data_IF_483070721646
#
_entry.id   IF_483070721646
#
_cell.length_a   1.000
_cell.length_b   1.000
_cell.length_c   1.000
_cell.angle_alpha   90.00
_cell.angle_beta   90.00
_cell.angle_gamma   90.00
#
_symmetry.space_group_name_H-M   'P 1'
#
loop_
_entity.id
_entity.type
_entity.pdbx_description
1 polymer ?
#
# COMPACT_ATOMS: atom_id res chain seq x y z
N UNK A 1 -30.77 -10.91 -6.49
CA UNK A 1 -29.64 -11.60 -6.65
C UNK A 1 -28.26 -10.87 -7.13
N UNK A 2 -27.65 -10.62 -6.28
CA UNK A 2 -26.37 -9.64 -6.27
C UNK A 2 -25.35 -10.55 -7.19
N UNK A 3 -24.63 -10.58 -8.37
CA UNK A 3 -23.64 -11.26 -9.02
C UNK A 3 -22.35 -10.88 -8.29
N UNK A 4 -21.74 -12.40 -8.03
CA UNK A 4 -20.64 -12.32 -7.58
C UNK A 4 -19.71 -11.32 -7.84
N UNK A 5 -19.46 -10.86 -9.12
CA UNK A 5 -18.06 -10.27 -9.93
C UNK A 5 -18.55 -8.66 -9.52
N UNK A 6 -19.80 -8.35 -9.03
CA UNK A 6 -20.08 -6.77 -8.75
C UNK A 6 -19.88 -6.75 -7.32
N UNK A 7 -20.00 -7.69 -6.34
CA UNK A 7 -19.42 -7.79 -5.40
C UNK A 7 -17.82 -7.78 -4.80
N UNK A 8 -16.98 -8.34 -5.80
CA UNK A 8 -15.58 -8.62 -5.80
C UNK A 8 -15.07 -7.41 -5.91
N UNK A 9 -15.54 -6.39 -7.16
CA UNK A 9 -15.01 -5.60 -7.44
C UNK A 9 -15.29 -4.50 -6.74
N UNK A 10 -16.75 -4.17 -6.08
CA UNK A 10 -16.76 -3.34 -5.00
C UNK A 10 -16.06 -2.95 -3.86
N UNK A 11 -15.78 -4.45 -3.34
CA UNK A 11 -14.78 -4.75 -1.72
C UNK A 11 -13.68 -4.24 -2.82
N UNK A 12 -12.93 -4.82 -3.49
CA UNK A 12 -11.68 -4.28 -4.17
C UNK A 12 -11.19 -3.03 -4.44
N UNK A 13 -12.65 -2.18 -4.75
CA UNK A 13 -12.41 -0.54 -4.84
C UNK A 13 -12.97 0.05 -2.95
N UNK A 14 -13.26 -0.76 -2.20
CA UNK A 14 -13.21 -0.05 -1.01
C UNK A 14 -11.93 -0.31 -0.09
N UNK A 15 -10.83 -1.74 -0.77
CA UNK A 15 -9.78 -2.27 0.13
C UNK A 15 -8.83 -0.93 -0.61
N UNK A 16 -9.19 -1.04 -1.79
CA UNK A 16 -8.21 -0.29 -3.00
C UNK A 16 -7.94 1.23 -2.44
N UNK A 17 -8.89 1.79 -1.80
CA UNK A 17 -9.20 2.90 -1.27
C UNK A 17 -7.61 3.19 0.41
N UNK A 18 -7.90 1.66 1.29
CA UNK A 18 -7.17 1.67 2.04
C UNK A 18 -5.80 1.25 2.20
N UNK A 19 -4.82 1.84 1.60
CA UNK A 19 -3.54 1.94 1.33
C UNK A 19 -2.61 0.83 1.77
N UNK A 20 -3.10 0.47 3.49
CA UNK A 20 -2.30 -0.79 4.15
C UNK A 20 -3.03 -1.99 4.08
N UNK A 21 -4.35 -1.47 3.69
CA UNK A 21 -5.20 -3.00 3.50
C UNK A 21 -4.53 -3.31 2.12
N UNK A 22 -4.53 -2.55 1.34
CA UNK A 22 -3.96 -2.87 -0.18
C UNK A 22 -2.98 -3.99 0.21
N UNK A 23 -1.98 -3.07 0.70
CA UNK A 23 -0.42 -3.56 1.10
C UNK A 23 -0.56 -5.17 2.10
N UNK A 24 -1.31 -5.28 2.50
CA UNK A 24 -1.66 -6.37 3.23
C UNK A 24 -2.09 -7.27 2.46
N UNK A 25 -3.44 -6.98 1.88
CA UNK A 25 -4.16 -8.05 0.70
C UNK A 25 -2.68 -8.38 -0.03
N UNK A 26 -2.17 -7.63 -0.84
CA UNK A 26 -0.93 -8.21 -1.90
C UNK A 26 0.21 -9.04 -1.44
N UNK A 27 0.29 -8.51 0.03
CA UNK A 27 1.61 -9.77 0.68
C UNK A 27 1.02 -11.12 1.12
N UNK A 28 -0.02 -11.13 1.77
CA UNK A 28 -1.00 -12.08 1.86
C UNK A 28 -1.09 -12.78 0.69
N UNK A 29 -1.49 -12.34 -0.53
CA UNK A 29 -1.56 -13.22 -1.78
C UNK A 29 -0.14 -13.24 -2.20
N UNK A 30 0.63 -12.66 -2.28
CA UNK A 30 2.06 -12.95 -2.64
C UNK A 30 2.73 -14.12 -1.89
N UNK A 31 2.40 -14.42 -0.63
CA UNK A 31 2.81 -15.12 0.10
C UNK A 31 3.48 -16.67 -0.76
N UNK A 32 4.19 -17.39 0.12
CA UNK A 32 4.42 -18.70 -0.16
C UNK A 32 3.11 -19.37 -0.29
N UNK A 33 1.93 -19.41 0.82
CA UNK A 33 0.79 -20.21 1.25
C UNK A 33 -0.36 -19.92 -0.27
N UNK A 34 -0.16 -18.95 -1.47
CA UNK A 34 -1.18 -18.89 -2.92
C UNK A 34 -0.43 -19.38 -3.92
N UNK A 35 1.03 -20.11 -3.30
CA UNK A 35 1.83 -20.93 -4.52
C UNK A 35 1.54 -20.67 -5.91
N UNK A 36 1.86 -18.99 -5.95
CA UNK A 36 1.74 -18.10 -7.01
C UNK A 36 3.12 -18.37 -8.26
N UNK A 37 2.57 -19.11 -9.22
CA UNK A 37 3.70 -18.93 -10.81
C UNK A 37 4.46 -17.48 -11.21
N UNK A 38 3.42 -16.34 -10.78
CA UNK A 38 3.90 -14.89 -11.08
C UNK A 38 3.05 -14.33 -10.01
N UNK A 39 3.64 -13.35 -9.48
CA UNK A 39 3.40 -12.04 -8.31
C UNK A 39 2.10 -11.56 -8.51
N UNK A 40 1.14 -11.81 -7.72
CA UNK A 40 -0.49 -11.26 -8.20
C UNK A 40 -0.38 -9.02 -8.08
N UNK A 41 -0.24 -8.48 -8.80
CA UNK A 41 -0.05 -7.25 -8.63
C UNK A 41 -1.94 -6.42 -8.94
N UNK A 42 -3.28 -7.36 -8.94
CA UNK A 42 -4.36 -6.48 -8.75
C UNK A 42 -5.25 -7.02 -7.92
N UNK A 43 -5.67 -5.46 -7.36
CA UNK A 43 -6.45 -5.76 -6.36
C UNK A 43 -7.78 -6.69 -6.48
N UNK A 44 -8.54 -6.55 -7.41
CA UNK A 44 -9.31 -7.35 -7.72
C UNK A 44 -9.12 -8.64 -7.92
N UNK A 45 -8.05 -9.06 -8.91
CA UNK A 45 -7.56 -10.92 -8.53
C UNK A 45 -7.03 -10.89 -7.19
N UNK A 46 -6.59 -10.20 -6.28
CA UNK A 46 -6.39 -10.60 -5.08
C UNK A 46 -7.80 -10.70 -4.32
N UNK A 47 -8.32 -9.80 -4.61
CA UNK A 47 -9.93 -10.17 -3.89
C UNK A 47 -10.91 -11.41 -3.73
N UNK A 48 -10.56 -11.93 -5.62
CA UNK A 48 -10.97 -12.89 -5.95
C UNK A 48 -9.91 -14.20 -5.51
N UNK A 49 -9.19 -14.52 -5.52
CA UNK A 49 -8.30 -15.40 -4.49
C UNK A 49 -8.54 -15.12 -3.32
N UNK A 50 -8.15 -14.94 -2.45
CA UNK A 50 -8.69 -14.36 -1.35
C UNK A 50 -9.91 -14.59 -0.92
N UNK A 51 -10.82 -14.11 -1.48
CA UNK A 51 -12.36 -14.31 -1.19
C UNK A 51 -12.63 -13.49 0.58
N UNK A 52 -13.82 -13.59 0.16
CA UNK A 52 -14.84 -12.59 1.01
C UNK A 52 -14.24 -13.20 2.90
N UNK A 53 -13.97 -14.63 2.90
CA UNK A 53 -13.81 -14.67 4.37
C UNK A 53 -12.89 -14.25 4.90
N UNK A 54 -11.44 -14.23 3.85
CA UNK A 54 -10.11 -14.31 3.72
C UNK A 54 -9.54 -12.98 4.04
N UNK A 55 -10.56 -11.88 3.49
CA UNK A 55 -11.04 -10.70 3.49
C UNK A 55 -11.05 -10.54 4.95
N UNK A 56 -12.21 -10.88 5.35
CA UNK A 56 -12.91 -10.64 6.76
C UNK A 56 -11.41 -10.85 8.02
N UNK A 57 -10.82 -11.88 7.65
CA UNK A 57 -9.31 -12.64 8.73
C UNK A 57 -8.52 -11.82 8.72
N UNK A 58 -7.93 -10.71 7.35
CA UNK A 58 -7.39 -10.04 7.20
C UNK A 58 -7.57 -8.48 7.85
N UNK A 59 -8.96 -7.94 7.42
CA UNK A 59 -9.58 -6.95 8.35
C UNK A 59 -9.61 -7.04 9.79
N UNK A 60 -9.58 -8.01 10.52
CA UNK A 60 -9.58 -8.43 12.02
C UNK A 60 -8.05 -8.76 12.38
N UNK A 61 -7.07 -9.00 11.31
CA UNK A 61 -5.97 -9.00 11.59
C UNK A 61 -5.24 -7.34 11.40
N UNK A 62 -5.86 -6.57 11.06
CA UNK A 62 -4.83 -5.80 10.65
C UNK A 62 -6.02 -4.32 11.61
N UNK A 63 -6.93 -4.55 11.88
CA UNK A 63 -7.76 -3.42 13.12
C UNK A 63 -6.72 -4.29 14.38
N UNK A 64 -6.56 -5.22 14.95
CA UNK A 64 -5.95 -5.74 16.17
C UNK A 64 -4.43 -4.91 16.15
N UNK A 65 -4.14 -5.17 14.86
CA UNK A 65 -2.89 -3.79 14.58
C UNK A 65 -2.77 -2.48 14.85
N UNK A 66 -3.84 -2.26 14.64
CA UNK A 66 -4.43 -0.78 14.79
C UNK A 66 -4.94 -0.35 16.11
N UNK A 67 -4.96 -0.95 16.84
CA UNK A 67 -5.38 -1.43 17.93
C UNK A 67 -4.16 -0.93 18.68
N UNK A 68 -2.55 -1.31 17.87
CA UNK A 68 -1.27 -0.96 18.47
C UNK A 68 -0.79 -0.08 17.99
N UNK A 69 -1.34 1.16 17.58
CA UNK A 69 -0.90 2.45 17.72
C UNK A 69 -1.37 3.99 16.90
N UNK A 70 -1.32 4.96 17.46
CA UNK A 70 -1.92 6.16 17.16
C UNK A 70 -1.75 6.88 15.69
N UNK A 71 -2.46 6.86 14.86
CA UNK A 71 -2.45 8.09 13.42
C UNK A 71 -2.33 9.18 14.45
N UNK A 72 -0.69 9.61 13.77
CA UNK A 72 0.03 10.83 13.96
C UNK A 72 -0.33 11.84 12.75
N UNK A 73 -0.01 13.42 12.71
CA UNK A 73 -0.42 14.05 11.25
C UNK A 73 0.77 13.78 10.03
N UNK A 74 2.42 13.09 10.50
CA UNK A 74 2.92 12.72 9.88
C UNK A 74 2.70 11.52 8.88
N UNK A 75 2.53 10.97 9.48
CA UNK A 75 1.69 9.39 8.53
C UNK A 75 0.90 9.70 8.05
N UNK A 76 -0.17 10.56 8.18
CA UNK A 76 -0.92 11.08 7.25
C UNK A 76 -0.55 12.00 5.95
N UNK A 77 0.46 12.79 6.07
CA UNK A 77 1.30 13.11 5.07
C UNK A 77 2.12 12.54 4.15
N UNK A 78 2.65 11.81 4.68
CA UNK A 78 3.24 10.50 4.10
C UNK A 78 2.46 9.79 3.23
N UNK A 79 0.97 8.92 3.66
CA UNK A 79 -0.22 8.78 3.28
C UNK A 79 -0.34 9.06 1.75
N UNK A 80 -0.69 10.79 2.21
CA UNK A 80 -1.22 11.19 0.98
C UNK A 80 0.21 11.49 -0.35
N UNK A 81 1.24 11.82 0.39
CA UNK A 81 2.31 11.74 -0.81
C UNK A 81 2.29 10.51 -1.54
N UNK A 82 2.40 9.41 -0.95
CA UNK A 82 2.61 7.65 -1.81
C UNK A 82 1.35 7.68 -2.68
N UNK A 83 0.04 8.07 -2.30
CA UNK A 83 -1.13 8.09 -3.23
C UNK A 83 -1.13 9.14 -4.46
N UNK A 84 0.01 10.03 -4.28
CA UNK A 84 0.06 11.30 -5.55
C UNK A 84 1.06 10.68 -6.18
N UNK A 85 2.41 9.94 -6.03
CA UNK A 85 2.90 9.09 -6.38
C UNK A 85 2.87 8.10 -7.32
N UNK A 86 2.47 7.02 -6.94
CA UNK A 86 1.55 5.95 -7.32
C UNK A 86 0.47 6.59 -8.28
N UNK A 87 -0.30 7.21 -8.41
CA UNK A 87 -1.01 7.96 -9.43
C UNK A 87 -0.51 8.50 -10.51
N UNK A 88 0.97 9.09 -10.39
CA UNK A 88 1.37 10.09 -11.47
C UNK A 88 2.46 8.77 -12.05
N UNK A 89 3.03 8.56 -10.96
CA UNK A 89 3.57 6.88 -11.68
C UNK A 89 2.81 5.82 -12.61
N UNK A 90 2.00 5.24 -12.26
CA UNK A 90 0.85 4.56 -13.13
C UNK A 90 0.67 5.57 -14.39
N UNK A 91 0.50 6.59 -14.26
CA UNK A 91 -0.22 7.61 -15.27
C UNK A 91 1.13 7.95 -16.47
N UNK A 92 1.79 7.85 -15.86
CA UNK A 92 3.17 7.46 -16.79
C UNK A 92 4.02 6.67 -17.49
N UNK A 93 3.71 5.34 -16.39
CA UNK A 93 4.14 4.34 -17.02
C UNK A 93 3.22 3.52 -18.22
N UNK A 94 1.64 4.04 -17.90
CA UNK A 94 0.34 4.04 -18.98
C UNK A 94 0.58 4.70 -20.43
N UNK A 95 0.79 5.92 -20.21
CA UNK A 95 1.20 6.69 -21.58
C UNK A 95 2.74 6.07 -22.28
N UNK A 96 3.65 5.70 -21.43
CA UNK A 96 4.97 5.39 -21.82
C UNK A 96 5.22 3.99 -22.45
N UNK A 97 4.53 3.26 -21.61
CA UNK A 97 4.64 1.90 -21.73
C UNK A 97 3.71 0.97 -21.70
N UNK A 98 2.59 1.46 -22.08
CA UNK A 98 0.95 0.76 -22.81
C UNK A 98 1.17 -0.70 -23.08
N UNK A 99 1.96 -0.78 -23.74
CA UNK A 99 1.87 -2.29 -24.39
C UNK A 99 3.16 -3.55 -23.31
N UNK A 100 3.47 -3.01 -21.93
CA UNK A 100 4.34 -3.23 -20.82
C UNK A 100 3.11 -3.37 -19.96
N UNK A 101 2.19 -4.34 -19.89
CA UNK A 101 1.09 -4.27 -18.61
C UNK A 101 1.69 -4.36 -17.26
N UNK A 102 2.39 -5.09 -17.39
CA UNK A 102 3.34 -5.36 -15.71
C UNK A 102 4.03 -4.28 -15.58
N UNK A 103 4.65 -3.35 -16.09
CA UNK A 103 5.41 -2.68 -15.87
C UNK A 103 4.81 -1.17 -15.57
N UNK A 104 3.20 -1.51 -16.34
CA UNK A 104 2.07 -0.29 -15.46
C UNK A 104 1.50 -0.49 -13.97
N UNK A 105 1.45 -2.03 -14.04
CA UNK A 105 0.12 -2.22 -12.77
C UNK A 105 2.02 -2.70 -11.64
N UNK A 106 3.21 -2.48 -11.85
CA UNK A 106 4.42 -2.28 -10.80
C UNK A 106 4.08 -0.92 -10.69
N UNK A 107 4.38 0.03 -11.52
CA UNK A 107 4.58 1.28 -11.32
C UNK A 107 3.39 1.99 -10.30
N UNK A 108 2.63 1.51 -10.19
CA UNK A 108 1.45 2.19 -9.51
C UNK A 108 1.63 1.40 -7.36
N UNK A 109 2.58 0.03 -7.92
CA UNK A 109 2.69 -0.57 -6.41
C UNK A 109 3.58 0.11 -5.94
N UNK A 110 4.72 0.05 -6.29
CA UNK A 110 5.83 0.77 -6.40
C UNK A 110 5.98 2.52 -5.83
N UNK A 111 4.88 3.26 -6.57
CA UNK A 111 4.82 4.23 -5.71
C UNK A 111 4.09 4.70 -5.00
N UNK A 112 3.14 3.62 -4.45
CA UNK A 112 2.32 3.58 -3.34
C UNK A 112 3.51 3.22 -2.13
N UNK A 113 4.04 2.04 -2.22
CA UNK A 113 4.80 1.74 -0.96
C UNK A 113 6.35 2.40 -0.60
N UNK A 114 6.87 2.99 -2.08
CA UNK A 114 8.27 3.74 -2.29
C UNK A 114 8.69 4.36 -0.61
N UNK A 115 7.85 4.75 0.45
CA UNK A 115 8.25 5.58 1.47
C UNK A 115 7.63 4.96 2.79
N UNK A 116 7.45 3.31 2.60
CA UNK A 116 6.18 2.55 3.98
C UNK A 116 7.68 3.14 4.80
N UNK A 117 8.57 2.44 4.30
CA UNK A 117 9.79 2.71 5.44
C UNK A 117 10.03 3.65 6.61
N UNK A 118 9.37 4.50 5.72
CA UNK A 118 9.44 5.93 7.18
C UNK A 118 8.75 5.77 7.96
N UNK A 119 7.22 5.13 7.50
CA UNK A 119 6.40 5.11 8.61
C UNK A 119 6.64 3.92 9.63
N UNK A 120 7.39 2.68 8.95
CA UNK A 120 8.19 1.62 10.09
C UNK A 120 9.47 2.32 10.80
N UNK A 121 10.20 3.10 10.39
CA UNK A 121 10.73 3.88 11.35
C UNK A 121 10.81 4.78 12.17
N UNK A 122 9.55 5.50 12.13
CA UNK A 122 8.70 6.37 12.97
C UNK A 122 8.23 5.58 14.30
N UNK A 123 7.59 4.07 13.39
CA UNK A 123 7.29 3.65 14.78
C UNK A 123 8.07 2.90 15.82
N UNK A 124 8.85 2.06 15.30
CA UNK A 124 9.87 0.96 15.60
C UNK A 124 11.03 1.63 16.11
N UNK A 125 11.71 2.95 15.63
CA UNK A 125 12.75 3.62 15.76
C UNK A 125 12.55 5.10 16.04
N UNK A 126 11.42 5.35 16.60
CA UNK A 126 11.57 6.98 16.59
C UNK A 126 12.40 8.21 17.09
N UNK A 127 13.73 7.73 18.07
CA UNK A 127 14.72 8.42 18.02
C UNK A 127 15.46 8.43 16.91
N UNK A 128 15.60 7.00 15.99
CA UNK A 128 16.93 7.16 14.90
C UNK A 128 16.22 8.68 13.83
N UNK A 129 14.64 8.44 13.56
CA UNK A 129 14.18 9.12 13.16
C UNK A 129 14.21 10.67 13.49
N UNK A 130 14.09 11.09 14.68
CA UNK A 130 14.58 12.26 15.35
C UNK A 130 16.11 12.56 14.88
N UNK A 131 16.93 12.41 15.65
CA UNK A 131 18.44 12.26 14.78
C UNK A 131 18.54 12.84 13.30
N UNK A 132 17.68 12.15 12.56
CA UNK A 132 17.67 12.12 11.15
C UNK A 132 17.14 13.32 10.88
N UNK A 133 15.90 14.03 11.16
CA UNK A 133 15.27 15.41 11.34
C UNK A 133 16.42 16.44 12.21
N UNK A 134 17.21 15.91 12.60
CA UNK A 134 17.73 17.02 13.46
C UNK A 134 18.93 17.30 12.60
N UNK A 135 19.61 16.36 11.80
CA UNK A 135 20.68 16.34 10.72
C UNK A 135 20.26 17.24 9.70
N UNK A 136 18.94 17.01 9.23
CA UNK A 136 18.32 17.68 8.20
C UNK A 136 18.07 18.80 8.20
N UNK A 137 17.39 19.38 9.46
CA UNK A 137 17.42 20.86 10.06
C UNK A 137 19.53 21.81 9.87
N UNK A 138 19.89 20.74 10.63
CA UNK A 138 21.52 21.20 10.33
C UNK A 138 21.54 22.04 9.31
N UNK A 139 21.74 21.11 8.29
CA UNK A 139 22.02 21.12 6.84
C UNK A 139 21.22 21.61 5.70
N UNK A 140 19.77 22.00 6.50
CA UNK A 140 18.83 23.13 5.66
C UNK A 140 18.41 22.30 4.57
N UNK A 141 18.11 21.10 4.82
CA UNK A 141 17.55 20.27 3.61
C UNK A 141 15.74 20.82 4.34
N UNK A 142 15.24 20.93 3.71
CA UNK A 142 13.64 20.65 3.53
C UNK A 142 12.96 19.38 4.06
N UNK A 143 12.03 19.51 4.97
CA UNK A 143 11.23 18.55 5.75
C UNK A 143 10.23 18.34 4.68
N UNK A 144 10.66 17.79 3.30
CA UNK A 144 9.14 17.30 2.66
C UNK A 144 9.06 15.87 3.07
N UNK A 145 7.73 16.00 4.17
CA UNK A 145 6.98 14.75 4.52
C UNK A 145 5.83 15.46 4.91
#
# INVERSE_FOLDING_TARGET
MSDPEVEFSEIARLIGNDISLTADLLKLVNSSVFALSQPCHSIVKAVQMVGIKGIKNLLYSVESLKILGEETPGKKMLWAHSQKVAFYSYNIARNFFATKKEIVENAYVCGLLHDMGKVVFETTHPEVMKKFKDIMAYKNIALNT
#
